data_IF_016162245149
#
_entry.id   IF_016162245149
#
_cell.length_a   1.000
_cell.length_b   1.000
_cell.length_c   1.000
_cell.angle_alpha   90.00
_cell.angle_beta   90.00
_cell.angle_gamma   90.00
#
_symmetry.space_group_name_H-M   'P 1'
#
loop_
_entity.id
_entity.type
_entity.pdbx_description
1 polymer ?
#
# COMPACT_ATOMS: atom_id res chain seq x y z
N UNK A 1 -87.80 -26.93 -2.55
CA UNK A 1 -85.82 -26.71 -2.38
C UNK A 1 -85.03 -26.69 -3.19
N UNK A 2 -84.71 -26.24 -3.27
CA UNK A 2 -83.92 -25.72 -4.92
C UNK A 2 -82.08 -25.80 -4.48
N UNK A 3 -81.87 -27.49 -4.68
CA UNK A 3 -80.17 -27.44 -4.76
C UNK A 3 -79.60 -26.67 -6.01
N UNK A 4 -78.79 -25.61 -5.42
CA UNK A 4 -77.59 -25.27 -6.77
C UNK A 4 -76.73 -26.16 -6.42
N UNK A 5 -76.51 -26.73 -7.48
CA UNK A 5 -75.14 -27.97 -7.73
C UNK A 5 -73.81 -26.81 -8.04
N UNK A 6 -72.84 -26.39 -7.35
CA UNK A 6 -71.88 -26.25 -7.39
C UNK A 6 -70.92 -26.77 -8.04
N UNK A 7 -70.43 -26.19 -9.70
CA UNK A 7 -69.79 -26.44 -10.78
C UNK A 7 -68.01 -27.04 -9.80
N UNK A 8 -67.90 -28.33 -9.97
CA UNK A 8 -66.26 -28.62 -9.96
C UNK A 8 -65.82 -28.15 -10.45
N UNK A 9 -64.87 -27.24 -10.41
CA UNK A 9 -63.77 -26.92 -11.29
C UNK A 9 -63.06 -28.29 -11.59
N UNK A 10 -62.59 -28.56 -12.54
CA UNK A 10 -62.11 -29.16 -12.97
C UNK A 10 -60.11 -28.72 -13.44
N UNK A 11 -60.00 -29.60 -12.27
CA UNK A 11 -58.49 -29.56 -11.93
C UNK A 11 -57.68 -29.71 -13.51
N UNK A 12 -57.79 -28.77 -14.74
CA UNK A 12 -56.27 -29.25 -15.62
C UNK A 12 -54.99 -29.70 -15.35
N UNK A 13 -54.49 -31.10 -15.62
CA UNK A 13 -53.65 -31.23 -15.41
C UNK A 13 -52.06 -30.58 -16.09
N UNK A 14 -51.25 -30.74 -15.52
CA UNK A 14 -50.00 -29.85 -16.95
C UNK A 14 -49.97 -31.04 -17.61
N UNK A 15 -49.44 -29.96 -19.14
CA UNK A 15 -49.19 -31.20 -19.93
C UNK A 15 -47.82 -31.79 -20.18
N UNK A 16 -47.49 -32.50 -20.26
CA UNK A 16 -46.14 -32.75 -20.34
C UNK A 16 -45.04 -31.91 -21.27
N UNK A 17 -45.63 -31.13 -22.52
CA UNK A 17 -45.12 -30.12 -22.74
C UNK A 17 -44.15 -29.08 -22.04
N UNK A 18 -45.60 -28.65 -21.76
CA UNK A 18 -45.56 -27.65 -20.85
C UNK A 18 -44.38 -27.79 -19.41
N UNK A 19 -44.43 -28.94 -19.00
CA UNK A 19 -43.72 -29.13 -18.40
C UNK A 19 -41.80 -29.17 -18.32
N UNK A 20 -42.10 -29.11 -19.45
CA UNK A 20 -40.70 -29.65 -20.57
C UNK A 20 -40.25 -27.42 -20.74
N UNK A 21 -41.01 -27.17 -21.31
CA UNK A 21 -41.02 -25.37 -21.60
C UNK A 21 -40.34 -24.66 -20.27
N UNK A 22 -41.39 -24.94 -19.22
CA UNK A 22 -41.29 -24.66 -17.70
C UNK A 22 -39.30 -25.12 -17.28
N UNK A 23 -39.15 -26.08 -17.39
CA UNK A 23 -37.59 -26.71 -17.05
C UNK A 23 -36.30 -26.01 -17.75
N UNK A 24 -36.65 -25.60 -18.86
CA UNK A 24 -36.04 -25.24 -19.90
C UNK A 24 -35.93 -23.37 -19.75
N UNK A 25 -36.79 -22.70 -19.66
CA UNK A 25 -36.83 -21.44 -19.25
C UNK A 25 -36.38 -20.82 -17.88
N UNK A 26 -36.54 -22.33 -17.10
CA UNK A 26 -35.76 -22.03 -15.42
C UNK A 26 -34.46 -22.76 -15.61
N UNK A 27 -33.89 -23.03 -16.71
CA UNK A 27 -32.96 -23.47 -16.62
C UNK A 27 -31.60 -22.40 -16.95
N UNK A 28 -32.47 -21.52 -18.07
CA UNK A 28 -31.67 -20.83 -18.75
C UNK A 28 -31.31 -19.46 -18.15
N UNK A 29 -32.59 -19.15 -16.76
CA UNK A 29 -32.73 -18.09 -16.17
C UNK A 29 -31.62 -18.14 -14.87
N UNK A 30 -31.94 -19.65 -14.48
CA UNK A 30 -30.76 -19.82 -13.46
C UNK A 30 -29.42 -19.61 -13.56
N UNK A 31 -28.84 -20.30 -15.32
CA UNK A 31 -27.69 -20.69 -15.89
C UNK A 31 -27.24 -18.38 -16.17
N UNK A 32 -28.13 -17.75 -16.53
CA UNK A 32 -28.08 -16.40 -16.63
C UNK A 32 -27.78 -15.40 -15.09
N UNK A 33 -28.48 -15.84 -14.33
CA UNK A 33 -28.24 -15.35 -13.27
C UNK A 33 -27.13 -15.89 -12.60
N UNK A 34 -26.35 -17.02 -12.40
CA UNK A 34 -25.28 -17.54 -11.97
C UNK A 34 -23.77 -16.80 -12.98
N UNK A 35 -24.05 -16.60 -14.17
CA UNK A 35 -23.53 -15.71 -14.75
C UNK A 35 -23.29 -14.43 -14.56
N UNK A 36 -24.04 -13.51 -13.89
CA UNK A 36 -24.22 -12.53 -13.58
C UNK A 36 -23.26 -12.20 -12.12
N UNK A 37 -23.49 -13.11 -11.31
CA UNK A 37 -23.05 -13.64 -10.05
C UNK A 37 -21.73 -13.51 -10.12
N UNK A 38 -21.34 -14.39 -11.12
CA UNK A 38 -19.35 -14.57 -11.29
C UNK A 38 -18.67 -13.45 -11.84
N UNK A 39 -19.59 -12.91 -12.31
CA UNK A 39 -18.83 -11.49 -12.73
C UNK A 39 -19.19 -10.41 -11.70
N UNK A 40 -19.98 -10.10 -11.11
CA UNK A 40 -19.73 -9.12 -9.91
C UNK A 40 -19.01 -9.94 -8.87
N UNK A 41 -18.97 -10.82 -8.43
CA UNK A 41 -17.95 -11.38 -7.48
C UNK A 41 -16.41 -11.51 -7.90
N UNK A 42 -16.40 -11.41 -9.44
CA UNK A 42 -14.94 -10.94 -10.07
C UNK A 42 -14.50 -9.26 -9.75
N UNK A 43 -15.90 -9.34 -10.28
CA UNK A 43 -15.69 -7.38 -9.87
C UNK A 43 -14.90 -6.68 -8.30
N UNK A 44 -15.56 -7.27 -7.74
CA UNK A 44 -15.75 -7.15 -6.11
C UNK A 44 -14.18 -7.64 -5.80
N UNK A 45 -13.58 -8.90 -5.91
CA UNK A 45 -12.61 -9.04 -5.66
C UNK A 45 -11.19 -8.33 -6.37
N UNK A 46 -11.39 -7.51 -7.22
CA UNK A 46 -10.18 -6.72 -8.07
C UNK A 46 -10.75 -5.78 -7.05
N UNK A 47 -11.61 -5.08 -7.13
CA UNK A 47 -11.24 -3.99 -6.40
C UNK A 47 -11.00 -4.05 -4.39
N UNK A 48 -11.24 -5.30 -4.01
CA UNK A 48 -10.71 -5.14 -2.98
C UNK A 48 -9.05 -5.70 -2.65
N UNK A 49 -8.59 -6.16 -4.09
CA UNK A 49 -7.09 -6.16 -4.72
C UNK A 49 -6.46 -4.76 -4.37
N UNK A 50 -7.08 -3.78 -4.71
CA UNK A 50 -6.84 -2.74 -5.30
C UNK A 50 -6.80 -2.12 -4.04
N UNK A 51 -8.03 -1.83 -3.26
CA UNK A 51 -7.85 -1.32 -2.28
C UNK A 51 -6.85 -1.85 -0.91
N UNK A 52 -6.42 -3.16 -1.25
CA UNK A 52 -5.79 -4.24 0.00
C UNK A 52 -4.64 -3.54 -0.28
N UNK A 53 -3.94 -2.96 -1.78
CA UNK A 53 -3.01 -2.70 -1.86
C UNK A 53 -2.45 -1.18 -1.82
N UNK A 54 -3.74 -0.45 -1.92
CA UNK A 54 -3.51 0.99 -1.97
C UNK A 54 -3.18 1.41 -0.22
N UNK A 55 -4.02 0.56 0.47
CA UNK A 55 -4.21 0.48 2.18
C UNK A 55 -2.23 0.05 2.69
N UNK A 56 -1.89 -0.58 2.20
CA UNK A 56 -0.33 -1.06 2.40
C UNK A 56 0.54 -0.35 2.23
N UNK A 57 0.73 0.50 1.06
CA UNK A 57 1.52 1.81 0.46
C UNK A 57 1.42 2.59 1.63
N UNK A 58 -0.10 2.89 1.75
CA UNK A 58 -0.59 4.33 2.76
C UNK A 58 0.07 4.21 4.25
N UNK A 59 0.48 3.14 4.84
CA UNK A 59 0.66 2.46 6.29
C UNK A 59 2.21 2.40 5.92
N UNK A 60 3.00 1.94 5.17
CA UNK A 60 4.25 1.90 5.00
C UNK A 60 4.61 3.27 4.35
N UNK A 61 4.00 4.19 4.15
CA UNK A 61 4.35 5.53 4.00
C UNK A 61 4.09 6.03 5.41
N UNK A 62 3.26 6.01 5.92
CA UNK A 62 3.21 6.57 7.59
C UNK A 62 3.95 6.09 7.97
N UNK A 63 4.62 5.03 8.39
CA UNK A 63 5.39 4.61 9.21
C UNK A 63 6.78 4.76 8.55
N UNK A 64 6.86 5.38 7.59
CA UNK A 64 8.18 6.04 7.21
C UNK A 64 8.10 7.32 7.58
N UNK A 65 7.51 7.52 7.59
CA UNK A 65 7.43 9.69 8.00
C UNK A 65 7.11 9.32 9.14
N UNK A 66 6.72 8.64 10.21
CA UNK A 66 7.32 8.37 11.93
C UNK A 66 8.17 7.74 12.19
N UNK A 67 8.92 7.20 11.74
CA UNK A 67 10.51 6.62 11.68
C UNK A 67 11.56 7.77 11.63
N UNK A 68 11.11 8.70 10.71
CA UNK A 68 11.98 10.13 9.54
C UNK A 68 11.83 10.68 11.44
N UNK A 69 10.39 10.93 11.24
CA UNK A 69 10.12 11.92 12.53
C UNK A 69 10.90 11.90 13.86
N UNK A 70 11.05 10.83 13.98
CA UNK A 70 11.92 10.14 15.28
C UNK A 70 13.02 9.65 15.04
N UNK A 71 13.95 11.04 13.98
CA UNK A 71 15.73 10.53 13.89
C UNK A 71 16.11 11.51 15.24
N UNK A 72 17.21 10.38 15.71
CA UNK A 72 18.01 10.69 16.83
C UNK A 72 19.20 12.21 16.55
N UNK A 73 18.27 13.18 16.89
CA UNK A 73 18.96 14.62 15.87
C UNK A 73 20.15 14.71 17.07
N UNK A 74 21.56 14.84 16.67
CA UNK A 74 22.92 15.87 16.99
C UNK A 74 23.69 14.71 16.91
N UNK A 75 24.49 15.11 17.51
CA UNK A 75 26.36 15.22 16.88
C UNK A 75 26.55 13.91 18.46
N UNK A 76 25.82 13.62 19.43
CA UNK A 76 25.58 12.99 20.07
C UNK A 76 24.69 11.47 19.87
N UNK A 77 24.63 11.26 18.51
CA UNK A 77 23.44 10.22 18.40
C UNK A 77 24.28 8.83 18.35
N UNK A 78 24.03 7.80 18.80
CA UNK A 78 24.81 6.71 19.43
C UNK A 78 25.24 6.37 17.58
N UNK A 79 24.28 6.56 16.39
CA UNK A 79 24.72 6.38 14.69
C UNK A 79 24.36 8.21 14.66
N UNK A 80 25.56 8.47 13.71
CA UNK A 80 25.43 9.77 13.07
C UNK A 80 24.51 9.17 11.84
N UNK A 81 23.86 10.13 11.07
CA UNK A 81 23.19 10.40 10.24
C UNK A 81 23.84 10.27 9.36
N UNK A 82 23.69 9.70 7.90
CA UNK A 82 24.48 9.93 6.98
C UNK A 82 23.56 9.23 5.58
N UNK A 83 24.17 9.92 4.43
CA UNK A 83 23.29 9.07 3.28
C UNK A 83 23.88 9.57 1.90
N UNK A 84 23.88 8.96 0.70
CA UNK A 84 24.00 9.16 -0.53
C UNK A 84 22.87 9.22 -1.50
N UNK A 85 23.08 9.46 -2.68
CA UNK A 85 21.89 9.43 -3.63
C UNK A 85 20.98 8.18 -3.26
N UNK A 86 21.14 7.13 -3.24
CA UNK A 86 20.52 5.66 -2.96
C UNK A 86 20.45 5.11 -1.80
N UNK A 87 20.73 5.56 -0.81
CA UNK A 87 21.20 4.88 0.59
C UNK A 87 20.99 6.36 2.18
N UNK A 88 19.95 5.95 2.86
CA UNK A 88 20.01 6.85 3.82
C UNK A 88 20.64 5.83 5.32
N UNK A 89 21.06 6.12 6.12
CA UNK A 89 21.00 5.52 7.54
C UNK A 89 21.20 6.31 8.43
N UNK A 90 20.51 5.86 9.64
CA UNK A 90 20.53 6.97 10.87
C UNK A 90 20.08 6.02 12.00
N UNK A 91 20.06 6.51 13.23
CA UNK A 91 19.62 6.20 13.80
C UNK A 91 18.25 7.14 14.12
N UNK A 92 17.24 6.00 14.70
CA UNK A 92 15.64 6.62 15.54
C UNK A 92 15.52 5.63 16.40
N UNK A 93 13.99 6.30 16.71
CA UNK A 93 13.08 5.79 18.29
C UNK A 93 12.20 5.09 17.32
N UNK A 94 12.31 3.46 18.04
CA UNK A 94 11.22 2.86 17.05
C UNK A 94 9.98 2.04 18.18
N UNK A 95 8.62 1.82 18.19
CA UNK A 95 7.97 1.26 18.50
C UNK A 95 8.32 -0.21 18.59
N UNK A 96 8.65 -0.77 19.82
CA UNK A 96 8.80 -2.07 19.89
C UNK A 96 7.14 -3.00 20.31
N UNK A 97 7.19 -4.44 20.24
CA UNK A 97 6.02 -4.64 20.43
C UNK A 97 5.27 -5.42 22.30
N UNK A 98 6.95 -4.64 22.84
CA UNK A 98 6.01 -4.11 24.03
C UNK A 98 5.47 -2.70 24.87
N UNK A 99 5.42 -2.05 23.97
CA UNK A 99 4.42 -0.74 24.15
C UNK A 99 5.87 0.25 24.32
N UNK A 100 7.42 -0.11 24.03
CA UNK A 100 7.80 1.08 24.28
C UNK A 100 8.67 1.11 23.41
N UNK A 101 9.41 2.49 23.37
CA UNK A 101 10.68 2.76 21.94
C UNK A 101 11.84 2.59 22.27
N UNK A 102 12.59 2.09 21.53
CA UNK A 102 13.67 1.63 21.67
C UNK A 102 14.57 2.00 20.56
N UNK A 103 15.65 2.63 20.64
CA UNK A 103 16.89 2.83 19.92
C UNK A 103 17.03 1.73 18.41
N UNK A 104 16.48 2.05 17.69
CA UNK A 104 16.70 1.37 16.24
C UNK A 104 17.88 2.06 14.86
N UNK A 105 18.48 1.23 14.75
CA UNK A 105 19.25 1.80 13.82
C UNK A 105 18.13 1.35 12.18
N UNK A 106 18.70 2.37 11.02
CA UNK A 106 17.62 2.29 10.35
C UNK A 106 18.44 2.43 8.44
N UNK A 107 17.84 1.81 7.87
CA UNK A 107 18.69 2.03 6.09
C UNK A 107 17.21 2.21 5.38
N UNK A 108 17.12 3.34 5.32
CA UNK A 108 16.58 3.66 3.94
C UNK A 108 17.27 3.79 2.18
N UNK A 109 17.15 2.65 1.46
CA UNK A 109 17.58 2.48 0.34
C UNK A 109 16.45 2.57 -1.21
N UNK A 110 17.10 2.85 -2.07
CA UNK A 110 16.38 2.93 -3.29
C UNK A 110 17.35 1.54 -3.70
N UNK A 111 16.67 0.42 -4.02
CA UNK A 111 16.85 -1.25 -4.37
C UNK A 111 16.72 -1.42 -5.57
N UNK A 112 17.05 -2.60 -6.55
CA UNK A 112 16.54 -2.61 -7.79
C UNK A 112 17.74 -2.79 -9.05
N UNK A 113 16.78 -3.35 -9.60
CA UNK A 113 17.86 -3.85 -11.26
C UNK A 113 17.91 -1.59 -12.12
N UNK A 114 19.04 -1.76 -12.27
CA UNK A 114 19.24 -0.37 -13.23
C UNK A 114 19.53 -0.60 -14.58
N UNK A 115 19.75 -2.02 -15.08
CA UNK A 115 20.46 -2.39 -16.37
C UNK A 115 19.05 -2.99 -17.39
N UNK A 116 18.10 -1.82 -17.82
CA UNK A 116 17.01 -2.13 -18.55
C UNK A 116 16.11 -1.56 -19.12
N UNK A 117 14.84 -1.43 -19.73
CA UNK A 117 14.01 -0.76 -19.95
C UNK A 117 13.15 -0.92 -19.24
N UNK A 118 12.94 -1.92 -18.84
CA UNK A 118 12.03 -1.95 -17.13
C UNK A 118 12.90 -2.20 -15.48
N UNK A 119 13.14 -0.98 -15.79
CA UNK A 119 14.05 -0.81 -14.51
C UNK A 119 12.83 -0.75 -13.24
N UNK A 120 13.01 -1.97 -12.48
CA UNK A 120 11.72 -2.25 -10.98
C UNK A 120 12.58 -2.07 -9.94
N UNK A 121 12.52 -0.85 -9.89
CA UNK A 121 13.26 -0.15 -8.24
C UNK A 121 12.58 -0.03 -7.02
N UNK A 122 12.77 -0.62 -6.10
CA UNK A 122 11.69 -0.15 -4.73
C UNK A 122 12.50 0.29 -3.55
N UNK A 123 11.69 1.04 -2.88
CA UNK A 123 12.15 2.24 -1.99
C UNK A 123 12.22 0.94 -0.73
N UNK A 124 13.08 0.75 0.23
CA UNK A 124 13.03 0.09 1.17
C UNK A 124 13.41 0.27 2.06
N UNK A 125 12.44 0.57 3.10
CA UNK A 125 13.34 0.57 4.75
C UNK A 125 13.54 -0.76 5.44
N UNK A 126 14.50 -0.77 5.96
CA UNK A 126 15.17 -2.18 7.00
C UNK A 126 15.47 -1.14 7.81
N UNK A 127 14.95 -2.34 9.13
CA UNK A 127 15.49 -2.22 10.60
C UNK A 127 15.48 -3.55 10.63
N UNK A 128 16.78 -3.70 11.62
CA UNK A 128 17.40 -4.63 11.75
C UNK A 128 16.57 -6.37 12.75
N UNK A 129 15.61 -5.59 13.43
CA UNK A 129 15.24 -6.23 14.61
C UNK A 129 13.38 -6.89 13.58
N UNK A 130 13.29 -5.80 12.54
CA UNK A 130 11.76 -5.96 12.12
C UNK A 130 11.46 -6.16 10.41
N UNK A 131 13.14 -6.40 10.16
CA UNK A 131 13.18 -7.20 8.60
C UNK A 131 13.26 -5.91 7.49
N UNK A 132 12.96 -5.81 6.26
CA UNK A 132 12.72 -5.15 5.45
C UNK A 132 10.91 -4.87 5.25
N UNK A 133 10.64 -3.84 4.97
CA UNK A 133 9.44 -2.87 4.25
C UNK A 133 9.93 -2.45 3.22
N UNK A 134 8.85 -2.99 1.69
CA UNK A 134 8.90 -2.30 0.77
C UNK A 134 7.92 -0.69 0.77
N UNK A 135 8.16 0.01 0.91
CA UNK A 135 7.34 1.20 0.94
C UNK A 135 6.59 1.81 -0.21
N UNK A 136 7.54 1.75 -1.22
CA UNK A 136 7.05 1.91 -2.82
C UNK A 136 7.97 0.81 -3.84
N UNK A 137 6.77 0.29 -4.79
CA UNK A 137 7.89 -0.61 -5.94
C UNK A 137 7.90 -0.19 -7.16
N UNK A 138 8.04 -0.81 -8.44
CA UNK A 138 7.50 -0.16 -9.53
C UNK A 138 7.77 0.75 -9.86
N UNK A 139 8.97 1.85 -9.92
CA UNK A 139 9.78 2.87 -10.50
C UNK A 139 10.87 2.71 -11.29
N UNK A 140 10.72 3.48 -12.36
CA UNK A 140 12.18 3.96 -12.87
C UNK A 140 13.02 4.33 -12.16
N UNK A 141 13.17 5.40 -11.93
CA UNK A 141 14.03 6.28 -11.36
C UNK A 141 13.94 6.61 -10.11
N UNK A 142 14.96 6.52 -9.13
CA UNK A 142 14.80 7.31 -8.00
C UNK A 142 16.12 7.94 -7.11
N UNK A 143 15.81 8.94 -6.15
CA UNK A 143 17.07 9.24 -5.44
C UNK A 143 16.12 9.50 -4.36
N UNK A 144 17.57 9.70 -3.38
CA UNK A 144 17.48 10.43 -2.18
C UNK A 144 18.01 12.07 -1.86
N UNK A 145 17.46 12.88 -1.39
CA UNK A 145 18.24 14.37 -1.67
C UNK A 145 17.84 14.65 0.37
N UNK A 146 18.96 15.60 1.12
CA UNK A 146 18.80 16.10 2.20
C UNK A 146 18.89 17.32 1.87
N UNK A 147 17.87 17.80 2.96
CA UNK A 147 17.67 19.67 3.46
C UNK A 147 18.79 19.63 3.93
N UNK A 148 19.40 20.75 3.98
CA UNK A 148 20.44 21.62 4.77
C UNK A 148 19.65 22.45 5.73
N UNK A 149 20.32 23.03 7.06
CA UNK A 149 19.41 24.16 7.67
C UNK A 149 19.11 25.19 7.09
N UNK A 150 18.20 25.94 7.52
CA UNK A 150 17.75 27.31 6.72
C UNK A 150 18.92 28.55 6.65
N UNK A 151 20.01 28.93 7.47
CA UNK A 151 21.17 28.94 7.96
C UNK A 151 22.41 28.83 6.41
N UNK A 152 22.38 27.50 5.64
CA UNK A 152 22.68 27.25 4.29
C UNK A 152 21.85 27.68 2.98
N UNK A 153 20.70 28.41 3.54
CA UNK A 153 19.73 28.92 2.39
C UNK A 153 19.11 28.18 1.86
N UNK A 154 18.51 26.78 2.69
CA UNK A 154 17.59 25.43 2.78
C UNK A 154 18.01 24.82 0.81
N UNK A 155 18.99 24.43 0.80
CA UNK A 155 19.73 23.77 -0.20
C UNK A 155 19.32 22.11 -0.02
N UNK A 156 19.38 21.47 -1.31
CA UNK A 156 19.26 20.05 -0.80
C UNK A 156 20.17 19.66 -1.90
N UNK A 157 21.25 18.56 -1.07
CA UNK A 157 22.11 18.04 -1.58
C UNK A 157 21.81 16.41 -1.60
N UNK A 158 22.78 15.53 -2.72
CA UNK A 158 22.72 14.27 -2.70
C UNK A 158 23.60 13.22 -2.23
N UNK A 159 24.22 14.06 -1.37
CA UNK A 159 25.09 13.55 -0.40
C UNK A 159 24.70 13.73 1.48
N UNK A 160 24.97 13.38 2.32
CA UNK A 160 25.15 13.82 3.69
C UNK A 160 26.57 13.00 4.47
N UNK A 161 27.52 14.13 4.74
CA UNK A 161 28.56 13.18 5.24
C UNK A 161 28.01 12.85 6.74
N UNK A 162 28.79 11.21 6.92
CA UNK A 162 28.71 10.96 8.45
C UNK A 162 29.72 11.89 9.47
N UNK A 163 28.71 12.33 10.55
CA UNK A 163 29.19 13.06 11.51
C UNK A 163 28.42 14.35 11.44
N UNK A 164 27.95 14.93 10.39
CA UNK A 164 27.24 16.07 10.44
C UNK A 164 26.05 16.11 11.39
N UNK A 165 25.57 17.29 11.59
CA UNK A 165 24.49 17.10 12.35
C UNK A 165 23.01 16.72 11.05
N UNK A 166 22.05 16.24 11.26
CA UNK A 166 20.48 15.58 10.89
C UNK A 166 20.09 16.93 9.64
N UNK A 167 20.06 16.52 9.14
CA UNK A 167 19.03 17.12 8.04
C UNK A 167 18.04 17.95 8.31
N UNK A 168 17.16 18.62 7.83
CA UNK A 168 15.79 19.09 8.10
C UNK A 168 14.32 18.53 7.34
N UNK A 169 15.52 17.52 6.39
CA UNK A 169 14.54 16.81 6.06
C UNK A 169 15.06 15.46 5.04
N UNK A 170 14.91 14.55 4.80
CA UNK A 170 14.84 13.78 3.19
C UNK A 170 13.70 13.68 2.05
N UNK A 171 14.20 14.24 1.03
CA UNK A 171 13.34 14.23 -0.06
C UNK A 171 13.17 12.87 -0.65
N UNK A 172 12.04 12.07 -1.24
CA UNK A 172 12.45 10.81 -1.87
C UNK A 172 12.08 11.09 -3.29
N UNK A 173 12.61 11.72 -4.71
CA UNK A 173 12.36 11.72 -5.69
C UNK A 173 12.39 9.92 -6.48
N UNK A 174 10.63 10.26 -6.70
CA UNK A 174 10.72 8.84 -7.61
C UNK A 174 9.76 8.88 -8.75
N UNK A 175 10.82 9.46 -9.94
CA UNK A 175 10.25 9.07 -11.47
C UNK A 175 9.69 11.22 -11.57
N UNK A 176 8.48 11.35 -11.34
CA UNK A 176 7.79 12.71 -11.45
C UNK A 176 7.58 13.06 -10.00
N UNK A 177 7.39 12.30 -8.86
CA UNK A 177 7.13 12.39 -7.73
C UNK A 177 8.12 12.82 -6.58
N UNK A 178 7.30 13.52 -5.91
CA UNK A 178 8.55 13.84 -4.36
C UNK A 178 7.99 13.84 -3.22
N UNK A 179 7.97 13.04 -2.26
CA UNK A 179 7.69 12.97 -0.97
C UNK A 179 8.55 13.28 -0.22
N UNK A 180 8.50 14.11 0.36
CA UNK A 180 8.98 15.28 1.59
C UNK A 180 8.92 14.80 2.70
N UNK A 181 9.68 13.87 3.73
CA UNK A 181 10.10 13.36 4.84
C UNK A 181 10.70 14.59 6.02
N UNK A 182 10.03 15.24 6.66
CA UNK A 182 10.37 15.97 8.32
C UNK A 182 11.51 15.64 9.21
N UNK A 183 12.27 15.99 9.62
CA UNK A 183 12.84 15.09 10.61
C UNK A 183 12.51 16.01 11.97
N UNK A 184 11.80 15.75 12.69
CA UNK A 184 11.86 16.45 14.32
C UNK A 184 10.20 16.99 14.15
N UNK A 185 9.51 16.92 13.37
CA UNK A 185 8.23 17.37 12.89
C UNK A 185 7.02 16.17 13.74
N UNK A 186 6.80 16.52 14.88
CA UNK A 186 5.84 16.36 15.53
C UNK A 186 4.59 16.02 14.87
N UNK A 187 3.67 15.51 14.03
CA UNK A 187 2.19 15.68 13.39
C UNK A 187 1.12 15.58 14.53
#
# INVERSE_FOLDING_TARGET
>A
MKRDGSPCGGRRGFTLPELLVALFVGAVVVLGARLMLSGVADAARRIAREAQHADHDANAERLLRSIVANIEAGTAAARPFGGSAHEAHFGSWCDVPGGWQERCAVTLAITGDTSGADANRSLVLSIPADGQLHVRTGFARGKLLYLSDAHDGGLWFEQWGDGLSSPLAIGVVIDADTLILSIGERG
#
